data_IF_753617346560
#
_entry.id   IF_753617346560
#
_cell.length_a   1.000
_cell.length_b   1.000
_cell.length_c   1.000
_cell.angle_alpha   90.00
_cell.angle_beta   90.00
_cell.angle_gamma   90.00
#
_symmetry.space_group_name_H-M   'P 1'
#
loop_
_entity.id
_entity.type
_entity.pdbx_description
1 polymer ?
#
# COMPACT_ATOMS: atom_id res chain seq x y z
N UNK A 1 -34.26 -7.38 -35.99
CA UNK A 1 -33.99 -8.25 -35.09
C UNK A 1 -33.06 -7.60 -34.01
N UNK A 2 -33.53 -6.59 -32.67
CA UNK A 2 -32.98 -5.70 -32.10
C UNK A 2 -32.48 -6.22 -31.06
N UNK A 3 -31.57 -6.44 -30.37
CA UNK A 3 -31.00 -7.15 -29.36
C UNK A 3 -31.57 -6.51 -27.98
N UNK A 4 -31.75 -7.28 -27.05
CA UNK A 4 -32.15 -6.75 -26.00
C UNK A 4 -31.86 -5.94 -24.65
N UNK A 5 -30.74 -5.82 -25.00
CA UNK A 5 -29.27 -4.89 -24.17
C UNK A 5 -29.91 -3.63 -24.42
N UNK A 6 -29.84 -3.34 -25.52
CA UNK A 6 -30.28 -1.12 -25.60
C UNK A 6 -31.41 -0.64 -24.60
N UNK A 7 -32.43 -1.84 -24.52
CA UNK A 7 -33.32 -1.36 -23.55
C UNK A 7 -33.38 -1.20 -22.20
N UNK A 8 -31.78 -1.27 -21.45
CA UNK A 8 -32.10 -1.21 -19.82
C UNK A 8 -31.47 0.46 -20.06
N UNK A 9 -30.74 0.92 -21.09
CA UNK A 9 -30.40 2.32 -20.61
C UNK A 9 -31.08 3.53 -21.29
N UNK A 10 -32.01 3.07 -22.16
CA UNK A 10 -33.53 3.81 -21.89
C UNK A 10 -34.04 4.48 -20.99
N UNK A 11 -34.31 3.36 -19.78
CA UNK A 11 -34.90 3.71 -18.68
C UNK A 11 -35.12 5.18 -17.46
N UNK A 12 -34.09 5.46 -18.10
CA UNK A 12 -33.77 7.47 -17.34
C UNK A 12 -33.49 8.43 -18.56
N UNK A 13 -33.64 7.96 -19.26
CA UNK A 13 -33.56 8.94 -21.06
C UNK A 13 -32.54 10.10 -21.17
N UNK A 14 -31.82 9.30 -20.81
CA UNK A 14 -30.06 10.17 -21.13
C UNK A 14 -29.39 9.42 -22.46
N UNK A 15 -29.14 9.94 -23.48
CA UNK A 15 -29.20 9.66 -25.06
C UNK A 15 -27.50 9.09 -24.81
N UNK A 16 -27.47 8.18 -25.00
CA UNK A 16 -25.81 7.77 -25.13
C UNK A 16 -25.70 6.88 -26.14
N UNK A 17 -25.12 7.94 -27.19
CA UNK A 17 -24.40 7.52 -28.27
C UNK A 17 -22.83 6.74 -28.36
N UNK A 18 -23.74 5.14 -28.83
CA UNK A 18 -22.72 4.70 -29.04
C UNK A 18 -21.25 4.65 -29.62
N UNK A 19 -21.50 4.73 -30.99
CA UNK A 19 -20.06 5.16 -31.49
C UNK A 19 -19.50 6.08 -30.96
N UNK A 20 -20.18 7.26 -30.40
CA UNK A 20 -19.64 7.81 -29.59
C UNK A 20 -18.27 7.70 -28.31
N UNK A 21 -18.73 6.82 -27.65
CA UNK A 21 -18.47 5.56 -26.65
C UNK A 21 -17.19 4.68 -26.79
N UNK A 22 -17.22 4.35 -28.28
CA UNK A 22 -16.59 3.04 -28.47
C UNK A 22 -15.20 4.17 -28.81
N UNK A 23 -15.35 5.20 -29.85
CA UNK A 23 -14.35 6.05 -30.48
C UNK A 23 -13.20 6.55 -28.67
N UNK A 24 -14.25 6.97 -27.64
CA UNK A 24 -13.35 7.74 -26.27
C UNK A 24 -13.12 6.41 -25.86
N UNK A 25 -13.73 5.47 -25.92
CA UNK A 25 -12.70 3.79 -25.36
C UNK A 25 -11.42 3.59 -26.04
N UNK A 26 -11.20 3.76 -27.28
CA UNK A 26 -10.24 3.12 -28.35
C UNK A 26 -9.38 4.02 -27.70
N UNK A 27 -9.29 5.55 -27.83
CA UNK A 27 -8.62 6.38 -27.39
C UNK A 27 -7.74 6.09 -26.13
N UNK A 28 -8.93 6.45 -25.42
CA UNK A 28 -8.61 5.50 -23.82
C UNK A 28 -7.26 4.84 -23.22
N UNK A 29 -7.56 3.48 -23.95
CA UNK A 29 -6.91 2.61 -23.81
C UNK A 29 -5.46 2.64 -24.93
N UNK A 30 -5.05 3.74 -25.92
CA UNK A 30 -4.15 3.81 -26.71
C UNK A 30 -3.33 5.29 -25.75
N UNK A 31 -3.85 5.70 -25.14
CA UNK A 31 -3.28 6.56 -24.34
C UNK A 31 -2.51 5.86 -23.17
N UNK A 32 -3.32 5.44 -22.83
CA UNK A 32 -2.79 4.44 -21.11
C UNK A 32 -1.97 3.42 -21.60
N UNK A 33 -1.74 2.82 -22.66
CA UNK A 33 -0.68 1.84 -23.21
C UNK A 33 0.47 2.77 -23.94
N UNK A 34 0.42 3.68 -24.05
CA UNK A 34 1.22 4.51 -24.55
C UNK A 34 2.10 5.00 -23.00
N UNK A 35 1.06 5.09 -21.70
CA UNK A 35 2.08 5.65 -20.52
C UNK A 35 2.20 4.45 -19.98
N UNK A 36 1.94 3.03 -20.02
CA UNK A 36 2.38 2.33 -19.40
C UNK A 36 3.58 1.77 -20.07
N UNK A 37 3.69 2.33 -21.24
CA UNK A 37 5.45 1.87 -22.24
C UNK A 37 6.05 3.17 -21.58
N UNK A 38 5.55 4.04 -21.02
CA UNK A 38 6.79 4.56 -20.64
C UNK A 38 7.23 4.78 -19.24
N UNK A 39 5.88 4.25 -18.03
CA UNK A 39 6.25 4.04 -17.07
C UNK A 39 7.49 2.27 -17.01
N UNK A 40 7.28 1.52 -17.51
CA UNK A 40 7.73 0.61 -17.50
C UNK A 40 9.07 0.73 -18.06
N UNK A 41 9.39 2.02 -18.90
CA UNK A 41 11.13 2.42 -18.95
C UNK A 41 11.69 3.09 -18.27
N UNK A 42 10.58 3.77 -17.34
CA UNK A 42 11.36 4.59 -16.28
C UNK A 42 11.51 3.73 -14.24
N UNK A 43 11.27 2.48 -14.68
CA UNK A 43 11.34 1.51 -13.66
C UNK A 43 12.55 0.82 -13.57
N UNK A 44 13.46 0.86 -13.06
CA UNK A 44 14.60 0.07 -12.88
C UNK A 44 14.21 -0.78 -11.93
N UNK A 45 15.16 -2.21 -11.56
CA UNK A 45 15.22 -3.00 -10.60
C UNK A 45 15.66 -2.52 -9.41
N UNK A 46 14.81 -2.93 -8.46
CA UNK A 46 14.74 -2.23 -6.62
C UNK A 46 14.24 -0.64 -7.06
N UNK A 47 13.51 -0.54 -7.64
CA UNK A 47 12.16 0.80 -7.70
C UNK A 47 10.87 0.70 -7.55
N UNK A 48 10.09 1.45 -6.99
CA UNK A 48 8.69 1.44 -6.94
C UNK A 48 7.94 2.35 -7.56
N UNK A 49 7.38 2.66 -8.48
CA UNK A 49 5.87 3.29 -9.30
C UNK A 49 4.67 3.05 -8.32
N UNK A 50 4.08 4.49 -7.98
CA UNK A 50 2.92 4.48 -7.79
C UNK A 50 2.13 5.33 -8.14
N UNK A 51 0.78 5.21 -8.30
CA UNK A 51 -0.47 5.32 -9.41
C UNK A 51 -1.43 6.27 -8.30
N UNK A 52 -1.40 7.56 -8.55
CA UNK A 52 -2.47 8.04 -7.33
C UNK A 52 -3.58 8.94 -8.57
N UNK A 53 -4.55 9.12 -7.56
CA UNK A 53 -5.16 9.59 -8.34
C UNK A 53 -7.16 9.58 -7.61
N UNK A 54 -7.98 10.57 -8.31
CA UNK A 54 -9.27 10.31 -7.92
C UNK A 54 -10.16 8.46 -8.30
N UNK A 55 -10.96 8.40 -7.62
CA UNK A 55 -11.65 7.41 -7.79
C UNK A 55 -12.39 7.35 -9.43
N UNK A 56 -12.73 6.93 -10.44
CA UNK A 56 -12.84 6.67 -11.53
C UNK A 56 -11.64 7.53 -12.49
N UNK A 57 -10.60 7.84 -11.88
CA UNK A 57 -9.60 8.60 -13.26
C UNK A 57 -9.00 7.53 -14.12
N UNK A 58 -8.99 6.16 -14.13
CA UNK A 58 -8.95 5.28 -14.73
C UNK A 58 -7.25 4.95 -14.50
N UNK A 59 -7.16 4.56 -13.09
CA UNK A 59 -5.84 4.26 -12.57
C UNK A 59 -6.25 2.58 -12.69
N UNK A 60 -6.70 1.81 -12.53
CA UNK A 60 -7.09 -0.03 -13.26
C UNK A 60 -7.20 0.48 -14.71
N UNK A 61 -7.84 1.11 -15.59
CA UNK A 61 -6.94 0.42 -16.89
C UNK A 61 -6.00 0.86 -17.28
N UNK A 62 -4.88 1.88 -16.47
CA UNK A 62 -3.48 1.80 -16.82
C UNK A 62 -2.71 0.59 -16.05
N UNK A 63 -3.48 -0.01 -15.19
CA UNK A 63 -2.65 -1.07 -14.24
C UNK A 63 -3.08 -2.01 -15.54
N UNK A 64 -4.57 -2.25 -15.56
CA UNK A 64 -4.11 -3.64 -17.23
C UNK A 64 -3.50 -3.36 -18.32
N UNK A 65 -3.23 -1.95 -18.90
CA UNK A 65 -2.25 -1.77 -19.74
C UNK A 65 -0.93 -1.91 -19.16
N UNK A 66 -0.35 -1.80 -18.13
CA UNK A 66 1.01 -2.46 -17.76
C UNK A 66 0.80 -3.80 -17.49
N UNK A 67 -0.09 -4.35 -17.11
CA UNK A 67 -0.31 -5.95 -16.90
C UNK A 67 0.43 -6.49 -18.55
N UNK A 68 -0.20 -5.68 -19.98
CA UNK A 68 -0.10 -6.35 -21.21
C UNK A 68 1.54 -5.95 -21.55
N UNK A 69 1.63 -4.52 -21.13
CA UNK A 69 3.32 -4.21 -21.86
C UNK A 69 4.43 -5.44 -20.94
N UNK A 70 4.01 -5.27 -19.44
CA UNK A 70 5.05 -6.31 -18.68
C UNK A 70 5.15 -7.75 -18.75
N UNK A 71 5.48 -8.04 -19.67
CA UNK A 71 5.84 -9.80 -19.55
C UNK A 71 5.73 -10.64 -18.36
N UNK A 72 7.19 -10.25 -17.45
CA UNK A 72 7.60 -10.64 -16.41
C UNK A 72 6.49 -9.96 -14.91
N UNK A 73 5.55 -10.17 -15.25
CA UNK A 73 4.71 -9.51 -14.49
C UNK A 73 3.84 -10.61 -13.21
N UNK A 74 3.87 -10.10 -11.89
CA UNK A 74 2.55 -10.86 -10.88
C UNK A 74 1.68 -10.02 -10.58
N UNK A 75 0.50 -10.22 -10.48
CA UNK A 75 -0.58 -9.26 -10.10
C UNK A 75 -0.80 -10.11 -8.82
N UNK A 76 -0.73 -9.21 -7.86
CA UNK A 76 -1.55 -9.47 -6.73
C UNK A 76 -3.59 -9.75 -6.74
N UNK A 77 -3.79 -10.91 -6.47
CA UNK A 77 -5.10 -11.19 -6.58
C UNK A 77 -6.05 -11.07 -5.80
N UNK A 78 -6.99 -10.26 -5.70
CA UNK A 78 -7.96 -10.66 -4.60
C UNK A 78 -7.73 -12.02 -4.02
N UNK A 79 -8.21 -12.56 -2.42
CA UNK A 79 -8.37 -13.73 -2.02
C UNK A 79 -9.78 -13.85 -2.08
N UNK A 80 -10.36 -15.57 -3.04
CA UNK A 80 -11.48 -15.34 -2.55
C UNK A 80 -12.21 -16.25 -1.43
N UNK A 81 -13.51 -15.72 -1.60
CA UNK A 81 -14.40 -16.21 -0.23
C UNK A 81 -14.16 -17.83 0.14
N UNK A 82 -14.35 -18.30 -0.79
CA UNK A 82 -14.55 -19.85 -0.97
C UNK A 82 -13.05 -20.80 -0.68
N UNK A 83 -12.20 -19.64 -0.33
CA UNK A 83 -10.31 -20.59 -0.24
C UNK A 83 -10.78 -21.26 1.37
N UNK A 84 -10.32 -22.59 1.34
CA UNK A 84 -10.62 -23.18 2.54
C UNK A 84 -9.18 -23.26 2.83
N UNK A 85 -8.02 -23.07 2.64
CA UNK A 85 -6.55 -23.56 3.02
C UNK A 85 -6.55 -22.48 4.26
N UNK A 86 -5.91 -22.90 5.44
CA UNK A 86 -5.28 -21.53 6.15
C UNK A 86 -3.73 -20.85 5.63
N UNK A 87 -4.34 -19.75 5.67
CA UNK A 87 -3.53 -18.39 5.25
C UNK A 87 -2.14 -19.30 5.20
N UNK A 88 -1.92 -19.97 5.86
CA UNK A 88 0.21 -19.88 6.05
C UNK A 88 0.15 -21.12 4.78
N UNK A 89 -0.68 -21.67 4.40
CA UNK A 89 -0.99 -22.57 3.35
C UNK A 89 -1.37 -22.55 1.97
N UNK A 90 -1.63 -21.02 1.82
CA UNK A 90 -1.81 -20.09 0.28
C UNK A 90 -0.16 -19.84 0.02
N UNK A 91 0.97 -19.81 0.98
CA UNK A 91 2.03 -19.25 0.41
C UNK A 91 2.84 -20.94 0.00
N UNK A 92 3.29 -21.04 -0.77
CA UNK A 92 3.85 -22.46 -1.27
C UNK A 92 5.57 -22.49 -0.78
N UNK A 93 6.61 -21.42 -0.30
CA UNK A 93 7.90 -21.20 0.00
C UNK A 93 7.93 -22.20 1.82
N UNK A 94 9.36 -22.15 1.84
CA UNK A 94 9.54 -23.04 3.72
C UNK A 94 8.59 -21.86 4.27
N UNK A 95 8.85 -22.60 5.73
CA UNK A 95 7.43 -22.00 6.72
C UNK A 95 8.35 -21.00 7.33
N UNK A 96 9.45 -20.30 7.19
CA UNK A 96 10.21 -19.56 7.60
C UNK A 96 10.16 -18.29 6.89
N UNK A 97 10.29 -18.61 5.21
CA UNK A 97 9.93 -17.50 4.05
C UNK A 97 8.09 -16.87 4.00
N UNK A 98 7.46 -18.13 4.85
CA UNK A 98 5.67 -17.54 5.02
C UNK A 98 5.76 -16.64 6.06
N UNK A 99 6.56 -17.31 7.08
CA UNK A 99 6.21 -16.06 7.67
C UNK A 99 7.01 -14.63 8.19
N UNK A 100 7.97 -15.00 7.45
CA UNK A 100 8.83 -14.00 7.07
C UNK A 100 7.44 -12.84 6.37
N UNK A 101 7.10 -13.22 4.87
CA UNK A 101 6.51 -12.55 4.17
C UNK A 101 4.82 -12.23 4.51
N UNK A 102 4.09 -12.87 5.37
CA UNK A 102 2.91 -12.58 6.18
C UNK A 102 3.61 -11.99 7.19
N UNK A 103 4.36 -11.98 7.87
CA UNK A 103 4.75 -10.89 9.00
C UNK A 103 5.40 -9.59 8.69
N UNK A 104 5.57 -9.22 7.40
CA UNK A 104 6.25 -8.06 6.46
C UNK A 104 4.79 -7.38 6.13
N UNK A 105 3.74 -8.35 5.90
CA UNK A 105 2.29 -7.42 5.25
C UNK A 105 1.53 -7.20 6.51
N UNK A 106 1.96 -7.29 7.93
CA UNK A 106 1.05 -7.11 8.84
C UNK A 106 0.47 -8.62 9.42
N UNK A 107 0.40 -9.70 8.88
CA UNK A 107 -0.24 -11.21 9.23
C UNK A 107 0.62 -12.04 10.11
N UNK A 108 1.08 -11.39 11.08
CA UNK A 108 1.70 -12.51 12.19
C UNK A 108 1.25 -12.81 13.43
N UNK A 109 0.07 -12.33 13.22
CA UNK A 109 -1.18 -13.06 14.25
C UNK A 109 -1.28 -14.84 14.52
N UNK A 110 -1.06 -15.69 15.39
CA UNK A 110 -1.77 -16.74 15.33
C UNK A 110 -2.79 -17.51 14.33
N UNK A 111 -3.85 -16.85 14.97
CA UNK A 111 -5.15 -16.64 14.78
C UNK A 111 -5.25 -16.68 13.02
N UNK A 112 -4.95 -15.39 12.56
CA UNK A 112 -4.85 -15.56 10.97
C UNK A 112 -3.81 -16.38 10.06
N UNK A 113 -3.05 -16.86 10.84
CA UNK A 113 -2.34 -18.21 10.18
C UNK A 113 -2.86 -19.24 9.77
N UNK A 114 -3.62 -19.76 10.68
CA UNK A 114 -4.58 -20.95 10.80
C UNK A 114 -5.77 -20.83 10.61
N UNK A 115 -5.96 -19.09 10.18
CA UNK A 115 -7.58 -19.58 9.76
C UNK A 115 -7.79 -19.35 8.42
N UNK A 116 -8.92 -19.96 7.82
CA UNK A 116 -8.81 -20.73 6.08
C UNK A 116 -9.09 -18.92 5.84
N UNK A 117 -8.27 -18.68 4.84
CA UNK A 117 -8.18 -17.45 3.83
C UNK A 117 -9.55 -16.90 3.34
N UNK A 118 -10.97 -17.73 3.13
CA UNK A 118 -11.80 -17.04 2.34
C UNK A 118 -12.73 -16.40 4.10
N UNK A 119 -12.23 -16.35 5.44
CA UNK A 119 -12.96 -16.35 6.05
C UNK A 119 -12.19 -15.04 7.05
N UNK A 120 -11.02 -14.47 6.37
CA UNK A 120 -10.38 -13.09 6.68
C UNK A 120 -11.18 -12.09 6.54
N UNK A 121 -10.95 -11.30 7.03
CA UNK A 121 -11.49 -10.05 6.68
C UNK A 121 -11.21 -9.54 5.31
N UNK A 122 -11.49 -8.27 5.53
CA UNK A 122 -10.76 -7.84 3.92
C UNK A 122 -9.59 -7.26 3.64
N UNK A 123 -9.82 -6.61 4.92
CA UNK A 123 -8.12 -6.43 4.97
C UNK A 123 -6.67 -6.99 4.79
N UNK A 124 -7.91 -8.63 5.84
CA UNK A 124 -6.43 -9.36 5.88
C UNK A 124 -6.44 -9.39 4.47
N UNK A 125 -7.17 -10.07 3.67
CA UNK A 125 -7.40 -10.50 2.79
C UNK A 125 -6.31 -9.96 1.77
N UNK A 126 -6.57 -8.43 1.86
CA UNK A 126 -5.75 -7.49 0.94
C UNK A 126 -4.44 -7.68 1.26
N UNK A 127 -3.57 -7.88 2.54
CA UNK A 127 -2.58 -8.43 3.07
C UNK A 127 -1.83 -9.47 2.92
N UNK A 128 -2.52 -10.28 2.39
CA UNK A 128 -2.56 -11.74 2.11
C UNK A 128 -2.17 -11.99 0.40
N UNK A 129 -2.95 -10.60 -0.29
CA UNK A 129 -2.97 -11.23 -1.79
C UNK A 129 -1.22 -10.33 -2.19
N UNK A 130 -1.31 -9.25 -1.44
CA UNK A 130 0.26 -8.81 -1.44
C UNK A 130 1.61 -9.44 -0.83
N UNK A 131 1.31 -10.32 -0.25
CA UNK A 131 2.30 -11.41 0.39
C UNK A 131 2.82 -12.76 -0.68
N UNK A 132 0.87 -12.96 -1.08
CA UNK A 132 1.46 -14.10 -2.31
C UNK A 132 1.72 -13.46 -3.54
N UNK A 133 1.85 -11.98 -4.02
CA UNK A 133 2.32 -11.40 -4.77
C UNK A 133 3.72 -11.34 -4.81
N UNK A 134 4.33 -11.43 -3.58
CA UNK A 134 6.28 -11.54 -3.53
C UNK A 134 6.48 -12.72 -3.29
N UNK A 135 5.78 -13.82 -2.58
CA UNK A 135 5.85 -15.06 -2.89
C UNK A 135 6.07 -15.52 -4.13
N UNK A 136 5.32 -15.33 -5.09
CA UNK A 136 5.34 -15.50 -6.86
C UNK A 136 6.30 -14.74 -7.38
N UNK A 137 6.46 -13.74 -7.28
CA UNK A 137 7.61 -13.09 -7.45
C UNK A 137 9.20 -13.63 -7.25
N UNK A 138 9.25 -13.73 -5.82
CA UNK A 138 10.35 -14.53 -5.41
C UNK A 138 10.57 -15.85 -6.08
N UNK A 139 9.61 -16.55 -6.45
CA UNK A 139 9.93 -17.89 -7.07
C UNK A 139 10.02 -17.66 -8.40
N UNK A 140 9.73 -16.66 -8.68
CA UNK A 140 9.70 -16.52 -10.52
C UNK A 140 11.16 -16.24 -10.77
N UNK A 141 11.77 -16.10 -10.15
CA UNK A 141 14.01 -16.54 -10.29
C UNK A 141 14.52 -15.39 -11.09
N UNK A 142 13.71 -14.27 -11.81
CA UNK A 142 13.95 -13.83 -12.95
C UNK A 142 13.80 -12.29 -12.37
N UNK A 143 14.50 -11.05 -12.70
CA UNK A 143 13.65 -9.30 -12.73
C UNK A 143 11.72 -9.72 -12.91
N UNK A 144 11.40 -9.47 -11.87
CA UNK A 144 10.21 -9.42 -12.17
C UNK A 144 9.39 -8.30 -11.39
N UNK A 145 7.80 -7.88 -12.10
CA UNK A 145 7.23 -6.56 -11.77
C UNK A 145 6.20 -7.42 -11.01
N UNK A 146 5.82 -6.34 -9.80
CA UNK A 146 4.94 -7.05 -8.82
C UNK A 146 3.77 -5.74 -9.00
N UNK A 147 2.52 -5.83 -9.88
CA UNK A 147 1.64 -5.22 -10.09
C UNK A 147 0.43 -5.35 -9.05
N UNK A 148 0.32 -3.99 -7.77
CA UNK A 148 -0.88 -4.51 -6.81
C UNK A 148 -1.99 -3.16 -7.42
N UNK A 149 -2.96 -3.49 -7.49
CA UNK A 149 -4.15 -2.52 -8.00
C UNK A 149 -4.78 -2.32 -6.59
N UNK A 150 -5.67 -1.61 -6.17
CA UNK A 150 -6.22 -0.80 -4.70
C UNK A 150 -5.11 -1.31 -3.78
N UNK A 151 -4.12 -0.67 -3.67
CA UNK A 151 -2.66 -0.76 -2.70
C UNK A 151 -2.94 -0.16 -1.32
N UNK A 152 -3.57 -1.10 -0.40
CA UNK A 152 -3.90 -0.62 1.22
C UNK A 152 -5.21 0.44 1.41
N UNK A 153 -6.05 0.08 0.30
CA UNK A 153 -7.38 1.13 0.05
C UNK A 153 -8.60 0.10 1.12
N UNK A 154 -8.29 -1.15 1.84
CA UNK A 154 -9.31 -1.67 2.37
C UNK A 154 -9.15 -1.72 3.79
N UNK A 155 -7.73 -1.14 4.18
CA UNK A 155 -6.73 -0.72 5.64
C UNK A 155 -7.07 0.36 6.49
N UNK A 156 -7.04 0.77 7.27
CA UNK A 156 -7.08 1.88 8.11
C UNK A 156 -5.85 2.45 7.74
N UNK A 157 -5.56 3.83 8.25
CA UNK A 157 -4.35 4.41 8.06
C UNK A 157 -2.85 4.19 8.12
N UNK A 158 -3.18 3.69 9.62
CA UNK A 158 -2.07 3.07 10.47
C UNK A 158 -1.48 2.23 10.09
N UNK A 159 -2.21 1.30 9.84
CA UNK A 159 -1.89 -0.06 9.68
C UNK A 159 -1.53 0.02 8.05
N UNK A 160 -2.16 0.81 7.02
CA UNK A 160 -1.59 1.08 5.62
C UNK A 160 -0.38 1.51 5.50
N UNK A 161 -0.33 2.82 6.37
CA UNK A 161 1.31 3.49 6.65
C UNK A 161 1.93 1.86 7.07
N UNK A 162 2.33 1.29 8.01
CA UNK A 162 3.02 0.61 8.21
C UNK A 162 3.30 -0.86 7.14
N UNK A 163 2.25 -1.21 6.24
CA UNK A 163 1.97 -1.83 5.16
C UNK A 163 3.01 -1.51 4.31
N UNK A 164 3.24 -0.39 4.19
CA UNK A 164 3.95 0.54 2.81
C UNK A 164 4.96 0.93 3.29
N UNK A 165 5.41 1.25 4.00
CA UNK A 165 7.10 1.04 4.99
C UNK A 165 7.48 -0.07 4.73
N UNK A 166 7.25 -1.28 4.95
CA UNK A 166 7.52 -2.77 4.99
C UNK A 166 8.00 -2.81 3.75
N UNK A 167 6.59 -3.42 2.59
CA UNK A 167 6.82 -3.03 0.84
C UNK A 167 8.33 -2.42 0.70
N UNK A 168 7.83 -1.56 1.16
CA UNK A 168 9.19 -0.43 0.98
C UNK A 168 10.72 -1.21 1.01
N UNK A 169 10.69 -1.61 1.97
CA UNK A 169 11.98 -2.80 2.40
C UNK A 169 12.32 -3.97 1.49
N UNK A 170 10.85 -4.41 1.20
CA UNK A 170 10.71 -6.12 0.49
C UNK A 170 11.40 -5.41 -0.74
N UNK A 171 10.94 -4.61 -1.29
CA UNK A 171 11.30 -4.22 -3.04
C UNK A 171 12.59 -3.71 -3.03
N UNK A 172 13.44 -4.72 -3.98
CA UNK A 172 15.18 -5.01 -3.58
C UNK A 172 14.97 -5.73 -5.30
N UNK A 173 16.42 -4.99 -5.80
CA UNK A 173 16.76 -6.07 -6.83
C UNK A 173 16.68 -7.86 -6.75
N UNK A 174 16.20 -8.36 -8.07
CA UNK A 174 15.72 -8.27 -9.04
C UNK A 174 14.49 -7.47 -9.01
N UNK A 175 13.71 -7.21 -8.02
CA UNK A 175 12.08 -7.04 -7.90
C UNK A 175 11.72 -5.73 -8.33
N UNK A 176 10.74 -5.34 -9.03
CA UNK A 176 9.73 -4.01 -9.29
C UNK A 176 8.35 -4.15 -8.72
N UNK A 177 8.31 -2.84 -8.00
CA UNK A 177 6.22 -2.89 -7.65
C UNK A 177 6.07 -1.49 -8.13
N UNK A 178 4.86 -1.77 -9.07
CA UNK A 178 3.96 -0.98 -9.36
C UNK A 178 2.85 -0.66 -8.17
N UNK A 179 2.31 0.24 -7.73
CA UNK A 179 1.24 0.00 -7.10
C UNK A 179 0.25 1.26 -7.17
N UNK A 180 -1.12 1.20 -7.42
CA UNK A 180 -2.42 1.94 -7.60
C UNK A 180 -2.86 2.17 -6.42
N UNK A 181 -3.26 3.19 -6.13
CA UNK A 181 -4.44 3.77 -4.99
C UNK A 181 -4.99 4.94 -5.65
N UNK A 182 -5.94 5.29 -4.46
CA UNK A 182 -6.47 6.31 -4.24
C UNK A 182 -6.12 7.35 -2.81
N UNK A 183 -5.06 6.73 -2.55
CA UNK A 183 -4.83 7.18 -0.98
C UNK A 183 -3.46 7.47 -1.08
N UNK A 184 -3.14 9.24 -1.30
CA UNK A 184 -2.14 9.69 -1.37
C UNK A 184 -1.22 10.12 -0.61
N UNK A 185 -1.76 9.76 0.72
CA UNK A 185 -0.80 9.38 2.20
C UNK A 185 0.04 8.52 2.22
N UNK A 186 -0.10 7.66 1.51
CA UNK A 186 0.78 6.59 1.22
C UNK A 186 1.94 7.20 0.59
N UNK A 187 2.07 7.82 -0.10
CA UNK A 187 3.60 8.53 -0.97
C UNK A 187 4.54 8.54 0.72
N UNK A 188 4.32 9.29 1.28
CA UNK A 188 5.25 9.44 2.24
C UNK A 188 5.66 8.22 2.93
N UNK A 189 5.20 7.22 3.18
CA UNK A 189 5.76 5.73 3.65
C UNK A 189 6.30 4.67 2.79
N UNK A 190 5.41 4.83 1.29
CA UNK A 190 6.32 4.00 0.74
C UNK A 190 7.10 4.74 0.08
N UNK A 191 7.66 6.21 -0.24
CA UNK A 191 8.55 6.74 -0.87
C UNK A 191 8.82 6.04 -2.32
N UNK A 192 8.09 6.20 -3.14
CA UNK A 192 8.46 5.76 -4.51
C UNK A 192 9.38 6.55 -5.17
N UNK A 193 9.70 6.09 -6.04
CA UNK A 193 11.34 6.51 -7.21
C UNK A 193 10.25 6.99 -8.33
N UNK A 194 8.99 6.53 -9.17
CA UNK A 194 8.80 6.93 -9.99
C UNK A 194 7.08 7.62 -9.07
N UNK A 195 6.47 8.58 -9.48
CA UNK A 195 5.07 8.99 -8.64
C UNK A 195 4.19 9.57 -9.80
N UNK A 196 3.15 8.97 -10.53
CA UNK A 196 2.10 8.68 -11.28
C UNK A 196 1.00 9.35 -10.73
N UNK A 197 0.72 10.46 -11.33
CA UNK A 197 -0.91 11.50 -10.88
C UNK A 197 -2.14 11.31 -12.45
N UNK A 198 -2.78 10.47 -12.32
CA UNK A 198 -4.15 10.01 -13.06
C UNK A 198 -5.29 11.47 -12.55
N UNK A 199 -5.27 12.08 -13.26
CA UNK A 199 -6.72 13.18 -13.20
C UNK A 199 -7.68 12.38 -13.45
N UNK A 200 -8.55 12.93 -13.65
CA UNK A 200 -10.01 12.55 -13.85
C UNK A 200 -10.06 13.21 -15.79
N UNK A 201 -9.31 13.99 -16.06
CA UNK A 201 -9.58 14.59 -17.48
C UNK A 201 -7.64 14.91 -17.97
N UNK A 202 -7.76 14.50 -18.68
CA UNK A 202 -6.79 14.90 -19.32
C UNK A 202 -5.29 13.70 -19.46
N UNK A 203 -3.97 14.02 -19.62
CA UNK A 203 -3.46 13.01 -19.50
C UNK A 203 -2.51 12.66 -18.27
N UNK A 204 -1.95 11.33 -17.86
CA UNK A 204 -1.33 11.06 -16.38
C UNK A 204 -0.05 12.14 -16.54
N UNK A 205 0.58 12.55 -15.72
CA UNK A 205 1.71 13.26 -15.74
C UNK A 205 2.66 12.42 -14.28
N UNK A 206 4.10 12.18 -14.77
CA UNK A 206 4.85 10.87 -14.53
C UNK A 206 5.80 11.80 -14.20
N UNK A 207 6.53 11.81 -12.79
CA UNK A 207 7.44 12.52 -12.03
C UNK A 207 8.58 11.29 -11.39
N UNK A 208 9.90 11.80 -11.95
CA UNK A 208 10.51 10.67 -11.17
C UNK A 208 11.17 11.52 -9.86
N UNK A 209 11.52 10.97 -8.81
CA UNK A 209 11.97 11.49 -7.69
C UNK A 209 13.60 12.65 -7.76
N UNK A 210 14.53 12.00 -8.88
CA UNK A 210 14.99 13.00 -9.28
C UNK A 210 15.29 14.41 -9.96
N UNK A 211 13.66 14.04 -10.74
CA UNK A 211 13.04 15.28 -11.42
C UNK A 211 12.29 16.28 -10.29
N UNK A 212 12.95 16.56 -8.73
CA UNK A 212 12.66 17.83 -8.10
C UNK A 212 11.19 17.71 -7.65
N UNK A 213 11.06 16.88 -6.79
CA UNK A 213 10.11 16.78 -5.66
C UNK A 213 9.93 17.91 -4.57
N UNK A 214 9.65 18.78 -5.29
CA UNK A 214 9.25 20.25 -4.45
C UNK A 214 7.58 20.66 -4.40
N UNK A 215 7.23 19.58 -5.26
CA UNK A 215 5.38 20.01 -5.37
C UNK A 215 4.67 18.72 -5.24
N UNK A 216 3.84 17.96 -4.35
CA UNK A 216 2.69 17.43 -4.89
C UNK A 216 1.84 17.94 -5.42
N UNK A 217 1.30 17.91 -6.65
CA UNK A 217 -0.12 19.14 -7.29
C UNK A 217 -1.07 18.43 -5.99
N UNK A 218 -1.88 19.17 -5.26
CA UNK A 218 -3.30 19.46 -4.85
C UNK A 218 -2.88 19.18 -2.94
N UNK A 219 -1.71 19.50 -2.86
CA UNK A 219 -1.64 19.04 -1.17
C UNK A 219 -0.83 20.74 -0.82
N UNK A 220 -1.23 21.49 -0.29
CA UNK A 220 -0.46 22.89 0.10
C UNK A 220 0.51 21.96 1.41
N UNK A 221 2.04 22.61 1.35
CA UNK A 221 2.80 22.20 1.99
C UNK A 221 3.07 22.46 3.51
N UNK A 222 2.96 21.81 4.27
CA UNK A 222 3.54 21.97 6.00
C UNK A 222 4.43 23.31 5.79
N UNK A 223 4.07 24.05 6.05
CA UNK A 223 5.17 25.62 5.94
C UNK A 223 6.24 25.03 7.59
N UNK A 224 7.39 24.76 6.40
CA UNK A 224 9.19 24.84 6.79
C UNK A 224 9.56 26.51 6.26
N UNK A 225 9.32 26.87 7.51
CA UNK A 225 10.52 28.07 8.39
C UNK A 225 9.75 29.43 9.13
N UNK A 226 9.99 29.14 10.53
CA UNK A 226 10.26 30.36 10.99
C UNK A 226 10.68 30.13 12.47
N UNK A 227 12.07 30.57 12.61
CA UNK A 227 13.03 30.17 13.67
C UNK A 227 13.63 31.90 13.43
N UNK A 228 12.72 32.87 13.87
CA UNK A 228 13.55 34.20 14.46
C UNK A 228 12.65 35.25 14.92
N UNK A 229 12.84 34.98 16.77
CA UNK A 229 13.02 36.15 17.31
C UNK A 229 12.24 37.78 17.41
N UNK A 230 11.39 37.98 18.05
CA UNK A 230 11.44 38.95 18.77
C UNK A 230 9.78 39.67 19.28
N UNK A 231 9.79 39.47 20.87
CA UNK A 231 9.18 40.55 21.55
C UNK A 231 7.77 41.42 21.17
N UNK A 232 6.88 40.59 21.48
CA UNK A 232 5.46 41.66 21.80
C UNK A 232 4.62 41.11 23.10
N UNK A 233 5.07 42.26 24.24
CA UNK A 233 4.30 41.84 24.99
C UNK A 233 2.45 42.07 25.10
N UNK A 234 1.90 41.14 25.57
CA UNK A 234 0.13 41.17 26.27
C UNK A 234 -0.07 40.55 27.39
N UNK A 235 -0.76 41.32 28.22
CA UNK A 235 -1.03 40.87 29.41
C UNK A 235 -2.30 40.17 29.42
N UNK A 236 -2.02 38.71 30.35
CA UNK A 236 -3.89 38.19 31.11
C UNK A 236 -3.15 37.98 32.34
N UNK A 237 -4.21 38.95 32.56
CA UNK A 237 -4.16 38.75 35.05
C UNK A 237 -4.63 37.82 35.52
N UNK A 238 -4.51 36.85 36.32
CA UNK A 238 -5.42 36.29 37.11
C UNK A 238 -4.70 34.81 37.65
N UNK A 239 -4.38 34.79 39.15
CA UNK A 239 -4.45 33.27 39.72
C UNK A 239 -3.52 32.40 39.85
N UNK A 240 -2.79 33.13 40.85
CA UNK A 240 -2.00 31.90 41.80
C UNK A 240 -1.06 30.88 41.60
N UNK A 241 -0.14 30.96 41.73
CA UNK A 241 1.07 30.65 42.85
C UNK A 241 0.83 29.87 43.51
N UNK A 242 1.58 28.40 43.72
CA UNK A 242 1.88 27.56 44.68
C UNK A 242 3.05 26.70 44.23
N UNK A 243 4.41 27.11 43.85
CA UNK A 243 5.51 26.59 45.27
C UNK A 243 5.59 25.36 45.14
N UNK A 244 6.04 24.25 44.83
CA UNK A 244 7.81 24.46 45.07
C UNK A 244 7.91 22.99 45.98
N UNK A 245 8.70 22.10 45.93
CA UNK A 245 10.11 21.44 46.46
C UNK A 245 10.62 20.28 45.72
N UNK A 246 11.88 20.23 45.41
CA UNK A 246 12.76 19.52 45.55
C UNK A 246 13.61 19.46 46.28
N UNK A 247 13.90 17.64 46.76
CA UNK A 247 15.23 17.15 47.15
C UNK A 247 15.00 15.59 46.48
N UNK A 248 15.69 15.10 45.66
CA UNK A 248 17.15 14.37 46.06
C UNK A 248 17.40 13.44 47.67
N UNK A 249 17.51 12.37 47.15
CA UNK A 249 18.51 11.26 47.24
C UNK A 249 18.44 9.67 46.84
N UNK A 250 19.17 9.03 46.44
CA UNK A 250 19.43 7.35 46.59
C UNK A 250 19.68 6.96 47.77
N UNK A 251 20.22 6.22 47.89
CA UNK A 251 19.83 4.74 47.21
C UNK A 251 19.37 3.56 48.41
N UNK A 252 19.09 2.39 48.35
CA UNK A 252 19.12 1.49 48.63
C UNK A 252 18.70 -0.08 47.99
N UNK A 253 19.23 -1.02 47.78
CA UNK A 253 19.10 -2.43 47.84
C UNK A 253 19.00 -3.26 48.44
N UNK A 254 18.21 -4.07 48.87
CA UNK A 254 18.97 -5.48 48.60
C UNK A 254 18.04 -6.80 47.76
N UNK A 255 19.44 -7.67 47.69
CA UNK A 255 19.35 -8.83 47.01
C UNK A 255 17.89 -9.88 47.36
N UNK A 256 17.45 -10.70 46.83
CA UNK A 256 17.03 -12.23 47.30
C UNK A 256 17.61 -12.92 45.97
N UNK A 257 18.00 -14.27 46.43
CA UNK A 257 18.80 -15.36 45.72
C UNK A 257 17.99 -16.02 44.96
N UNK A 258 18.25 -16.82 43.65
CA UNK A 258 17.74 -17.96 42.69
C UNK A 258 17.42 -19.11 43.47
N UNK A 259 16.22 -19.74 43.44
CA UNK A 259 15.59 -21.17 43.49
C UNK A 259 15.09 -21.95 42.32
N UNK A 260 15.81 -22.70 41.79
CA UNK A 260 14.78 -23.57 40.88
C UNK A 260 14.06 -24.68 41.27
N UNK A 261 13.24 -25.34 40.51
CA UNK A 261 12.31 -26.42 41.41
C UNK A 261 12.86 -27.34 40.42
N UNK A 262 12.86 -28.62 41.20
CA UNK A 262 13.28 -29.72 41.24
C UNK A 262 11.73 -30.19 40.16
N UNK A 263 12.81 -31.51 39.22
CA UNK A 263 11.26 -32.01 38.01
C UNK A 263 10.84 -33.24 38.84
N UNK A 264 9.80 -33.06 38.22
CA UNK A 264 8.36 -34.30 39.20
C UNK A 264 9.11 -35.97 38.19
N UNK A 265 8.76 -37.07 38.84
CA UNK A 265 9.00 -38.23 38.55
C UNK A 265 8.11 -38.52 37.62
N UNK A 266 8.24 -39.20 36.23
CA UNK A 266 7.77 -40.07 35.45
C UNK A 266 7.24 -41.16 36.22
N UNK A 267 5.27 -41.46 35.80
CA UNK A 267 5.45 -43.12 36.03
C UNK A 267 4.54 -43.23 34.75
N UNK A 268 4.85 -44.29 34.53
CA UNK A 268 4.21 -45.61 33.50
C UNK A 268 2.55 -45.41 33.30
#
# INVERSE_FOLDING_TARGET
MTSPATLIRARFGIPMEYHASRSRTIALHAAAATNATEIHHRLTTGEIAFITGPSGSGKSLLMQELQRVIHDSVVATPIPDRARKPTIEMLRSSVESRLRLLSACGLADAHPLVTPAGRLSDGQKARLSIAQAFENAELFNNACTILVDEFCSTLDRTTAASVATSVRRMVRTPLRLICASANDDLIEHLRPDVLVYVPLEGTPEILTRNDTCTAIPGRSCPNTSESDSQETRSTVPGRSVSAKERRTTTPDSPGFTTGLPPPRPSSV
#
